data_IF_779923705064
#
_entry.id   IF_779923705064
#
_cell.length_a   1.000
_cell.length_b   1.000
_cell.length_c   1.000
_cell.angle_alpha   90.00
_cell.angle_beta   90.00
_cell.angle_gamma   90.00
#
_symmetry.space_group_name_H-M   'P 1'
#
loop_
_entity.id
_entity.type
_entity.pdbx_description
1 polymer ?
#
# COMPACT_ATOMS: atom_id res chain seq x y z
N UNK A 1 -12.37 -0.02 -2.18
CA UNK A 1 -12.88 1.13 -0.93
C UNK A 1 -14.37 0.96 -0.90
N UNK A 2 -15.53 0.90 0.09
CA UNK A 2 -17.27 0.50 0.47
C UNK A 2 -17.76 2.36 0.24
N UNK A 3 -18.50 1.69 -0.51
CA UNK A 3 -19.77 2.83 -0.24
C UNK A 3 -20.64 3.36 1.01
N UNK A 4 -21.35 3.34 1.58
CA UNK A 4 -22.42 3.90 2.76
C UNK A 4 -23.46 2.93 2.98
N UNK A 5 -23.71 1.79 2.06
CA UNK A 5 -23.92 0.44 2.24
C UNK A 5 -23.99 -0.45 2.86
N UNK A 6 -22.39 -0.01 3.26
CA UNK A 6 -21.82 -1.19 3.71
C UNK A 6 -21.69 -1.55 5.64
N UNK A 7 -22.46 -0.06 6.01
CA UNK A 7 -23.19 -0.73 7.10
C UNK A 7 -24.50 -1.41 7.79
N UNK A 8 -24.71 -1.47 6.69
CA UNK A 8 -26.14 -1.86 6.86
C UNK A 8 -25.87 -3.64 6.40
N UNK A 9 -24.89 -3.80 5.22
CA UNK A 9 -24.37 -5.28 5.12
C UNK A 9 -23.76 -5.76 6.43
N UNK A 10 -22.86 -5.04 6.99
CA UNK A 10 -22.22 -5.47 8.35
C UNK A 10 -23.27 -5.71 9.70
N UNK A 11 -24.35 -5.58 9.45
CA UNK A 11 -25.72 -5.88 10.45
C UNK A 11 -25.95 -7.05 9.95
N UNK A 12 -25.76 -7.71 9.16
CA UNK A 12 -26.44 -8.58 8.04
C UNK A 12 -25.34 -9.84 8.22
N UNK A 13 -24.23 -9.86 8.41
CA UNK A 13 -23.42 -10.62 8.59
C UNK A 13 -23.37 -11.77 10.21
N UNK A 14 -22.86 -12.92 9.87
CA UNK A 14 -22.93 -13.62 10.93
C UNK A 14 -21.77 -14.44 11.25
N UNK A 15 -21.11 -14.63 12.33
CA UNK A 15 -19.63 -14.88 12.78
C UNK A 15 -19.65 -16.30 12.10
N UNK A 16 -18.03 -16.43 12.03
CA UNK A 16 -17.52 -17.37 11.17
C UNK A 16 -17.50 -18.47 12.39
N UNK A 17 -16.71 -19.25 11.92
CA UNK A 17 -16.01 -20.47 12.58
C UNK A 17 -15.20 -20.04 14.02
N UNK A 18 -14.44 -18.95 13.67
CA UNK A 18 -13.48 -18.33 14.66
C UNK A 18 -14.54 -17.54 15.86
N UNK A 19 -15.98 -16.95 15.66
CA UNK A 19 -16.72 -16.11 16.07
C UNK A 19 -16.41 -14.63 15.95
N UNK A 20 -15.83 -14.39 14.64
CA UNK A 20 -15.80 -13.28 14.04
C UNK A 20 -16.49 -12.88 13.03
N UNK A 21 -17.20 -11.37 12.86
CA UNK A 21 -17.49 -10.77 11.55
C UNK A 21 -16.50 -10.63 10.38
N UNK A 22 -16.28 -11.48 9.63
CA UNK A 22 -15.54 -11.41 8.27
C UNK A 22 -15.29 -10.25 7.17
N UNK A 23 -14.46 -9.49 6.87
CA UNK A 23 -14.24 -9.12 6.07
C UNK A 23 -14.17 -9.85 4.48
N UNK A 24 -13.86 -10.68 4.45
CA UNK A 24 -13.97 -11.50 3.16
C UNK A 24 -15.66 -11.70 2.81
N UNK A 25 -16.38 -11.88 4.12
CA UNK A 25 -18.03 -11.94 3.83
C UNK A 25 -18.71 -10.91 3.57
N UNK A 26 -18.26 -9.52 3.96
CA UNK A 26 -18.30 -8.43 3.08
C UNK A 26 -18.17 -8.46 1.83
N UNK A 27 -16.90 -8.92 1.83
CA UNK A 27 -16.08 -8.59 0.18
C UNK A 27 -16.95 -9.87 -0.96
N UNK A 28 -17.46 -10.54 -0.39
CA UNK A 28 -18.32 -11.87 -1.03
C UNK A 28 -19.82 -11.12 -1.35
N UNK A 29 -20.10 -10.16 -0.47
CA UNK A 29 -21.40 -9.81 -0.46
C UNK A 29 -21.06 -8.64 -1.97
N UNK A 30 -20.22 -7.86 -2.08
CA UNK A 30 -20.14 -7.14 -2.99
C UNK A 30 -19.59 -8.03 -4.51
N UNK A 31 -19.09 -8.58 -4.76
CA UNK A 31 -18.55 -9.49 -5.35
C UNK A 31 -20.07 -10.13 -5.86
N UNK A 32 -20.53 -10.85 -5.49
CA UNK A 32 -22.20 -11.23 -5.89
C UNK A 32 -23.27 -10.59 -6.20
N UNK A 33 -23.23 -8.83 -6.08
CA UNK A 33 -23.83 -7.95 -6.92
C UNK A 33 -22.61 -7.46 -7.90
N UNK A 34 -21.63 -7.60 -8.13
CA UNK A 34 -21.18 -7.33 -9.50
C UNK A 34 -20.46 -6.14 -9.41
N UNK A 35 -20.13 -5.33 -7.75
CA UNK A 35 -20.30 -4.27 -7.54
C UNK A 35 -18.96 -4.29 -6.97
N UNK A 36 -17.75 -5.49 -6.59
CA UNK A 36 -16.70 -5.52 -6.25
C UNK A 36 -15.70 -4.60 -7.74
N UNK A 37 -14.96 -3.91 -7.09
CA UNK A 37 -13.23 -4.08 -8.68
C UNK A 37 -12.14 -4.34 -7.75
N UNK A 38 -10.82 -4.60 -8.39
CA UNK A 38 -9.82 -4.63 -7.64
C UNK A 38 -8.93 -3.97 -8.36
N UNK A 39 -7.70 -3.63 -7.03
CA UNK A 39 -6.58 -3.09 -7.82
C UNK A 39 -5.28 -3.69 -7.50
N UNK A 40 -4.45 -4.19 -8.56
CA UNK A 40 -3.33 -4.76 -8.01
C UNK A 40 -1.94 -3.24 -7.42
N UNK A 41 -1.60 -3.71 -6.35
CA UNK A 41 -0.76 -2.80 -6.28
C UNK A 41 0.77 -3.38 -5.97
N UNK A 42 1.45 -2.40 -7.36
CA UNK A 42 3.02 -2.88 -7.28
C UNK A 42 3.94 -2.15 -5.89
N UNK A 43 4.76 -2.90 -5.61
CA UNK A 43 5.99 -2.54 -4.69
C UNK A 43 5.59 -3.21 -3.34
N UNK A 44 6.23 -2.54 -2.22
CA UNK A 44 6.41 -3.71 -0.83
C UNK A 44 4.78 -2.92 -0.14
N UNK A 45 4.57 -4.46 0.04
CA UNK A 45 4.00 -4.75 1.06
C UNK A 45 4.08 -5.50 2.17
N UNK A 46 3.60 -5.53 3.67
CA UNK A 46 4.91 -5.78 4.80
C UNK A 46 3.50 -6.40 6.01
N UNK A 47 3.45 -7.36 6.37
CA UNK A 47 2.78 -6.93 8.04
C UNK A 47 3.61 -7.07 8.93
N UNK A 48 2.80 -6.44 10.15
CA UNK A 48 3.70 -6.31 11.14
C UNK A 48 3.53 -6.99 12.43
N UNK A 49 2.05 -7.68 12.39
CA UNK A 49 1.02 -9.09 13.31
C UNK A 49 1.92 -9.91 13.97
N UNK A 50 2.93 -10.79 13.01
CA UNK A 50 3.08 -12.05 13.48
C UNK A 50 4.47 -12.12 14.65
N UNK A 51 5.31 -11.14 14.46
CA UNK A 51 6.48 -11.02 15.44
C UNK A 51 6.65 -9.94 16.06
N UNK A 52 7.73 -9.64 16.87
CA UNK A 52 8.48 -8.24 17.15
C UNK A 52 9.79 -8.60 16.01
N UNK A 53 10.03 -9.69 15.78
CA UNK A 53 11.33 -9.65 14.09
C UNK A 53 10.97 -9.13 12.80
N UNK A 54 9.57 -9.88 13.27
CA UNK A 54 8.83 -9.27 11.47
C UNK A 54 8.51 -7.78 11.35
N UNK A 55 8.17 -7.02 12.80
CA UNK A 55 7.61 -6.01 12.58
C UNK A 55 9.54 -5.20 12.61
N UNK A 56 10.55 -5.96 13.11
CA UNK A 56 11.46 -4.74 12.59
C UNK A 56 12.48 -5.15 11.14
N UNK A 57 11.95 -6.37 10.79
CA UNK A 57 12.34 -6.63 9.36
C UNK A 57 11.55 -5.61 8.41
N UNK A 58 10.18 -5.71 8.47
CA UNK A 58 9.29 -4.67 7.69
C UNK A 58 9.92 -2.95 8.01
N UNK A 59 10.22 -2.65 9.17
CA UNK A 59 10.77 -1.49 9.27
C UNK A 59 12.15 -1.10 8.68
N UNK A 60 12.82 -1.83 8.69
CA UNK A 60 14.40 -1.97 8.33
C UNK A 60 14.11 -2.15 6.73
N UNK A 61 13.08 -2.78 6.13
CA UNK A 61 12.87 -2.61 4.53
C UNK A 61 12.16 -1.09 4.18
N UNK A 62 11.58 -1.13 4.87
CA UNK A 62 11.05 0.51 4.64
C UNK A 62 12.20 1.97 4.81
N UNK A 63 12.56 1.38 5.29
CA UNK A 63 14.51 2.93 5.66
C UNK A 63 14.56 2.59 4.79
N UNK A 64 15.35 1.35 3.96
CA UNK A 64 16.41 1.12 3.25
C UNK A 64 15.29 1.50 1.76
N UNK A 65 13.96 1.63 1.68
CA UNK A 65 13.09 1.87 0.22
C UNK A 65 13.65 3.27 0.25
N UNK A 66 13.39 4.48 1.44
CA UNK A 66 13.16 5.40 1.34
C UNK A 66 14.59 5.90 1.14
N UNK A 67 15.56 5.61 1.94
CA UNK A 67 16.66 6.04 1.76
C UNK A 67 17.28 5.68 -0.04
N UNK A 68 17.04 4.80 -0.75
CA UNK A 68 17.55 4.68 -2.16
C UNK A 68 16.61 5.74 -2.77
N UNK A 69 15.11 5.78 -2.59
CA UNK A 69 14.00 6.73 -3.41
C UNK A 69 15.64 8.51 -3.31
N UNK A 70 15.60 8.86 -1.93
CA UNK A 70 16.63 9.81 -1.38
C UNK A 70 18.03 9.61 -2.22
N UNK A 71 18.48 8.89 -2.04
CA UNK A 71 19.44 8.80 -3.27
C UNK A 71 19.28 9.20 -4.69
N UNK A 72 17.98 8.78 -5.12
CA UNK A 72 17.79 8.56 -6.64
C UNK A 72 17.32 10.30 -6.94
N UNK A 73 16.61 11.08 -6.05
CA UNK A 73 16.17 12.56 -6.02
C UNK A 73 17.29 13.24 -6.14
N UNK A 74 18.36 13.00 -5.27
CA UNK A 74 19.82 13.83 -5.06
C UNK A 74 20.70 13.56 -6.29
N UNK A 75 21.06 12.47 -6.74
CA UNK A 75 21.26 12.35 -7.85
C UNK A 75 20.76 12.91 -9.62
N UNK A 76 19.49 12.97 -9.08
CA UNK A 76 19.10 13.52 -10.73
C UNK A 76 19.05 14.91 -10.49
N UNK A 77 19.13 15.82 -8.91
CA UNK A 77 19.66 17.01 -9.11
C UNK A 77 20.35 17.67 -9.24
N UNK A 78 21.69 16.42 -8.61
CA UNK A 78 23.13 17.08 -9.52
C UNK A 78 23.43 16.94 -10.81
N UNK A 79 22.77 15.98 -11.40
CA UNK A 79 22.78 15.58 -13.16
C UNK A 79 22.08 17.02 -13.71
N UNK A 80 20.71 17.34 -13.09
CA UNK A 80 20.22 18.75 -14.05
C UNK A 80 21.07 20.10 -13.57
N UNK A 81 21.42 20.31 -12.77
CA UNK A 81 22.59 21.89 -12.32
C UNK A 81 23.92 21.93 -13.17
N UNK A 82 24.39 20.38 -13.95
CA UNK A 82 25.60 20.17 -14.40
C UNK A 82 25.26 20.21 -15.94
N UNK A 83 23.85 20.30 -16.33
CA UNK A 83 23.72 20.17 -17.62
C UNK A 83 23.39 21.72 -17.77
N UNK A 84 22.68 23.03 -16.69
CA UNK A 84 23.04 24.09 -17.19
C UNK A 84 23.87 25.04 -17.45
N UNK A 85 24.46 24.16 -16.69
CA UNK A 85 26.28 25.22 -16.39
C UNK A 85 27.06 25.03 -17.77
N UNK A 86 26.71 24.28 -18.62
CA UNK A 86 27.26 23.95 -19.92
C UNK A 86 27.11 24.79 -21.14
N UNK A 87 25.65 25.60 -21.36
CA UNK A 87 25.11 25.98 -22.65
C UNK A 87 25.58 27.49 -21.94
N UNK A 88 26.48 28.10 -22.60
CA UNK A 88 26.93 29.57 -22.60
C UNK A 88 28.25 29.94 -22.93
N UNK A 89 29.05 29.40 -23.97
CA UNK A 89 30.60 30.18 -24.66
C UNK A 89 30.56 29.96 -25.60
N UNK A 90 29.65 31.01 -26.67
CA UNK A 90 30.04 31.34 -27.89
C UNK A 90 29.63 33.02 -27.92
#
# INVERSE_FOLDING_TARGET
MYDNNVFDVIRTLKPSTRGELEVTDLNNYYLKKGMLDHYMVKGFWGDCGESVDTLLAVAQTVKNLQTRETQKITKQHVVQKNTHSGVGRI
#
